data_IF_377737156888
#
_entry.id   IF_377737156888
#
_cell.length_a   1.000
_cell.length_b   1.000
_cell.length_c   1.000
_cell.angle_alpha   90.00
_cell.angle_beta   90.00
_cell.angle_gamma   90.00
#
_symmetry.space_group_name_H-M   'P 1'
#
loop_
_entity.id
_entity.type
_entity.pdbx_description
1 polymer ?
#
# COMPACT_ATOMS: atom_id res chain seq x y z
N UNK A 1 -22.58 -8.45 25.28
CA UNK A 1 -22.34 -6.85 25.89
C UNK A 1 -20.92 -6.80 25.38
N UNK A 2 -20.58 -5.69 24.41
CA UNK A 2 -18.76 -5.29 24.21
C UNK A 2 -18.60 -5.06 24.88
N UNK A 3 -17.02 -5.59 25.36
CA UNK A 3 -16.06 -5.50 26.30
C UNK A 3 -15.70 -4.08 25.92
N UNK A 4 -15.16 -3.69 27.24
CA UNK A 4 -13.93 -2.21 27.04
C UNK A 4 -12.88 -2.34 26.39
N UNK A 5 -12.25 -1.61 25.83
CA UNK A 5 -11.19 -1.68 24.74
C UNK A 5 -10.29 -0.18 24.90
N UNK A 6 -8.87 -0.28 24.30
CA UNK A 6 -8.32 0.74 24.76
C UNK A 6 -7.38 1.22 23.29
N UNK A 7 -7.24 2.36 22.99
CA UNK A 7 -6.07 2.69 21.94
C UNK A 7 -5.12 3.43 22.96
N UNK A 8 -3.91 3.04 23.04
CA UNK A 8 -2.78 3.38 23.87
C UNK A 8 -1.70 3.86 22.56
N UNK A 9 -1.52 5.13 22.78
CA UNK A 9 -0.05 5.39 21.91
C UNK A 9 0.72 5.03 22.84
N UNK A 10 2.04 5.78 22.30
CA UNK A 10 3.67 5.46 22.46
C UNK A 10 3.71 7.24 23.54
N UNK A 11 3.19 7.87 23.02
CA UNK A 11 3.21 9.11 23.94
C UNK A 11 2.78 9.15 25.15
N UNK A 12 1.78 7.98 25.73
CA UNK A 12 0.83 7.93 26.56
C UNK A 12 -0.38 8.24 26.85
N UNK A 13 -0.73 8.52 25.21
CA UNK A 13 -2.45 9.02 24.98
C UNK A 13 -3.26 7.52 25.06
N UNK A 14 -4.14 8.25 25.69
CA UNK A 14 -5.08 6.88 26.06
C UNK A 14 -6.63 7.35 25.55
N UNK A 15 -7.18 6.23 24.88
CA UNK A 15 -8.65 6.66 24.01
C UNK A 15 -9.23 5.03 24.73
N UNK A 16 -10.58 5.65 25.50
CA UNK A 16 -11.49 4.46 26.03
C UNK A 16 -12.42 4.24 24.78
N UNK A 17 -12.93 3.11 24.16
CA UNK A 17 -13.57 2.32 23.49
C UNK A 17 -14.44 1.15 23.34
N UNK A 18 -14.82 0.42 22.38
CA UNK A 18 -15.24 -1.00 22.42
C UNK A 18 -14.94 -1.58 21.69
N UNK A 19 -14.73 -2.79 22.13
CA UNK A 19 -13.54 -4.18 21.44
C UNK A 19 -14.86 -4.44 20.35
N UNK A 20 -14.48 -5.01 18.99
CA UNK A 20 -14.85 -5.35 17.66
C UNK A 20 -13.64 -6.40 17.06
N UNK A 21 -14.53 -6.99 16.04
CA UNK A 21 -13.62 -8.43 15.73
C UNK A 21 -12.80 -9.36 17.04
N UNK A 22 -11.71 -9.27 16.62
CA UNK A 22 -10.95 -10.40 17.95
C UNK A 22 -10.45 -10.08 19.30
N UNK A 23 -10.77 -10.54 19.95
CA UNK A 23 -10.55 -10.11 21.49
C UNK A 23 -8.73 -10.25 21.79
N UNK A 24 -8.02 -9.30 21.76
CA UNK A 24 -6.62 -9.29 21.88
C UNK A 24 -5.94 -8.66 21.96
N UNK A 25 -4.34 -8.13 22.14
CA UNK A 25 -3.77 -7.34 21.70
C UNK A 25 -3.28 -7.23 20.45
N UNK A 26 -3.38 -5.94 19.98
CA UNK A 26 -2.79 -5.60 18.31
C UNK A 26 -1.36 -4.20 18.82
N UNK A 27 -0.42 -4.88 18.14
CA UNK A 27 0.61 -3.36 18.12
C UNK A 27 0.78 -2.66 16.49
N UNK A 28 1.08 -1.57 16.27
CA UNK A 28 1.87 -1.12 15.27
C UNK A 28 1.84 -0.01 15.12
N UNK A 29 2.39 0.51 14.17
CA UNK A 29 2.44 1.72 13.85
C UNK A 29 0.70 2.61 13.58
N UNK A 30 0.57 3.78 14.27
CA UNK A 30 -0.82 4.32 14.30
C UNK A 30 -0.83 5.25 13.05
N UNK A 31 -1.30 4.39 12.14
CA UNK A 31 -1.66 5.97 10.87
C UNK A 31 -3.23 5.95 10.53
N UNK A 32 -3.56 6.80 10.03
CA UNK A 32 -4.62 7.56 9.54
C UNK A 32 -5.41 7.60 8.13
N UNK A 33 -6.19 7.45 7.27
CA UNK A 33 -6.34 6.84 5.67
C UNK A 33 -7.94 7.84 5.97
N UNK A 34 -7.79 8.77 4.98
CA UNK A 34 -8.57 9.64 4.28
C UNK A 34 -9.87 9.00 3.21
N UNK A 35 -9.64 8.13 3.13
CA UNK A 35 -10.77 7.54 2.03
C UNK A 35 -12.48 7.49 2.49
N UNK A 36 -12.92 7.73 1.45
CA UNK A 36 -15.11 8.25 2.30
C UNK A 36 -15.11 6.53 1.97
N UNK A 37 -14.86 5.38 1.43
CA UNK A 37 -14.87 4.27 1.27
C UNK A 37 -13.86 3.46 0.61
N UNK A 38 -14.26 1.87 0.56
CA UNK A 38 -12.99 1.16 0.46
C UNK A 38 -12.32 0.12 1.38
N UNK A 39 -13.06 0.30 2.37
CA UNK A 39 -12.10 -0.50 4.09
C UNK A 39 -11.74 -1.81 4.14
N UNK A 40 -12.92 -2.24 3.00
CA UNK A 40 -12.57 -4.09 2.86
C UNK A 40 -10.76 -3.96 2.05
N UNK A 41 -10.51 -3.55 0.73
CA UNK A 41 -9.63 -3.10 0.06
C UNK A 41 -8.41 -2.48 1.24
N UNK A 42 -8.68 -1.27 1.91
CA UNK A 42 -7.51 -0.97 3.00
C UNK A 42 -7.09 -1.72 3.66
N UNK A 43 -8.40 -3.21 4.10
CA UNK A 43 -8.17 -4.03 5.52
C UNK A 43 -6.58 -5.05 4.57
N UNK A 44 -7.23 -5.26 3.31
CA UNK A 44 -6.69 -6.32 2.52
C UNK A 44 -5.25 -5.98 1.72
N UNK A 45 -5.08 -4.60 1.94
CA UNK A 45 -3.81 -4.07 1.30
C UNK A 45 -2.22 -4.26 2.44
N UNK A 46 -1.86 -5.50 1.60
CA UNK A 46 -0.56 -5.50 2.14
C UNK A 46 0.74 -4.54 2.44
N UNK A 47 0.49 -3.03 2.00
CA UNK A 47 1.07 -2.37 2.20
C UNK A 47 1.07 -1.40 3.73
N UNK A 48 -0.44 -2.05 3.75
CA UNK A 48 -0.17 -1.49 5.88
C UNK A 48 0.16 -2.67 6.65
N UNK A 49 0.46 -3.53 6.79
CA UNK A 49 1.56 -4.48 7.18
C UNK A 49 2.23 -3.94 8.67
N UNK A 50 2.03 -4.16 9.91
CA UNK A 50 2.69 -3.87 10.82
C UNK A 50 1.57 -2.55 11.13
N UNK A 51 0.86 -2.04 10.57
CA UNK A 51 0.14 -0.86 10.77
C UNK A 51 -1.12 -0.84 11.70
N UNK A 52 -1.22 -0.26 12.48
CA UNK A 52 -3.06 -0.10 13.23
C UNK A 52 -3.54 1.33 12.28
N UNK A 53 -4.69 0.91 11.92
CA UNK A 53 -5.30 2.12 10.55
C UNK A 53 -6.63 3.04 11.27
N UNK A 54 -6.39 4.24 11.05
CA UNK A 54 -7.96 4.52 11.85
C UNK A 54 -8.21 5.68 10.55
N UNK A 55 -9.54 5.10 9.55
CA UNK A 55 -10.26 5.71 8.82
C UNK A 55 -10.49 7.10 9.26
N UNK A 56 -10.50 8.01 8.76
CA UNK A 56 -11.06 9.21 9.08
C UNK A 56 -13.13 9.52 8.87
N UNK A 57 -13.29 8.46 7.62
CA UNK A 57 -14.55 8.59 7.96
C UNK A 57 -15.43 7.84 9.19
N UNK A 58 -16.52 8.46 9.74
CA UNK A 58 -17.08 8.23 10.58
C UNK A 58 -17.78 6.92 10.85
N UNK A 59 -18.45 5.87 9.80
CA UNK A 59 -19.65 4.93 10.00
C UNK A 59 -18.60 3.82 8.44
N UNK A 60 -17.92 2.52 9.48
CA UNK A 60 -17.57 1.80 8.23
C UNK A 60 -18.07 0.68 8.48
N UNK A 61 -18.37 -0.63 7.34
CA UNK A 61 -19.09 -1.61 7.43
C UNK A 61 -20.19 -1.70 6.72
N UNK A 62 -20.89 -0.42 6.54
CA UNK A 62 -21.75 -0.29 6.00
C UNK A 62 -22.58 -1.12 4.33
N UNK A 63 -21.71 -1.34 3.97
CA UNK A 63 -21.86 -2.41 2.58
C UNK A 63 -21.32 -4.00 3.02
N UNK A 64 -20.99 -3.91 4.03
CA UNK A 64 -20.70 -5.14 4.61
C UNK A 64 -19.06 -5.64 4.17
N UNK A 65 -18.97 -7.25 3.40
CA UNK A 65 -17.55 -7.49 2.94
C UNK A 65 -18.35 -8.34 1.99
N UNK A 66 -17.33 -9.02 0.73
CA UNK A 66 -17.27 -8.63 -0.81
C UNK A 66 -16.26 -9.74 -1.26
N UNK A 67 -16.95 -10.46 -2.18
CA UNK A 67 -16.00 -11.43 -2.45
C UNK A 67 -15.08 -11.13 -3.57
N UNK A 68 -15.75 -9.63 -4.00
CA UNK A 68 -14.43 -9.10 -5.35
C UNK A 68 -13.47 -7.73 -4.52
N UNK A 69 -14.09 -7.24 -3.13
CA UNK A 69 -13.05 -6.18 -2.83
C UNK A 69 -11.86 -6.63 -2.39
N UNK A 70 -11.01 -7.70 -2.34
CA UNK A 70 -9.90 -8.00 -1.78
C UNK A 70 -8.79 -7.23 -2.31
N UNK A 71 -7.72 -7.40 -2.11
CA UNK A 71 -6.62 -6.85 -2.48
C UNK A 71 -5.42 -8.08 -2.38
N UNK A 72 -5.61 -8.62 -1.67
CA UNK A 72 -4.58 -9.82 -1.31
C UNK A 72 -5.44 -10.88 -0.80
N UNK A 73 -4.51 -12.39 -0.66
CA UNK A 73 -5.43 -13.19 0.17
C UNK A 73 -6.09 -13.24 1.83
N UNK A 74 -5.31 -12.31 2.56
CA UNK A 74 -6.26 -12.30 3.98
C UNK A 74 -5.62 -10.77 4.18
N UNK A 75 -6.24 -10.10 5.36
CA UNK A 75 -6.14 -9.00 6.16
C UNK A 75 -4.62 -8.56 6.29
N UNK A 76 -4.54 -7.56 5.90
CA UNK A 76 -2.68 -7.25 6.57
C UNK A 76 -2.88 -5.71 7.30
N UNK A 77 -3.49 -5.50 7.93
CA UNK A 77 -3.98 -4.42 9.39
C UNK A 77 -3.39 -5.17 10.38
N UNK A 78 -2.28 -4.62 11.31
CA UNK A 78 -2.41 -5.22 12.25
C UNK A 78 -2.99 -4.64 13.25
N UNK A 79 -4.12 -4.07 13.28
CA UNK A 79 -5.29 -3.46 13.93
C UNK A 79 -6.40 -2.36 13.21
N UNK A 80 -7.32 -2.33 13.79
CA UNK A 80 -8.48 -1.14 12.66
C UNK A 80 -8.93 -0.37 13.91
N UNK A 81 -9.52 0.45 14.03
CA UNK A 81 -9.70 1.77 14.96
C UNK A 81 -11.05 2.83 14.48
N UNK A 82 -12.12 2.39 14.32
CA UNK A 82 -13.40 3.33 14.01
C UNK A 82 -14.01 4.07 14.52
N UNK A 83 -14.73 5.11 14.29
CA UNK A 83 -15.74 5.85 15.20
C UNK A 83 -16.78 5.04 15.15
N UNK A 84 -17.30 4.57 14.53
CA UNK A 84 -18.78 3.65 14.76
C UNK A 84 -18.54 2.31 13.49
N UNK A 85 -18.73 0.74 13.53
CA UNK A 85 -18.97 0.11 12.43
C UNK A 85 -20.65 -0.19 12.27
N UNK A 86 -20.89 -0.67 11.42
CA UNK A 86 -22.37 -1.01 10.97
C UNK A 86 -22.22 -2.72 11.09
N UNK A 87 -23.47 -2.62 12.10
CA UNK A 87 -23.49 -4.00 12.85
C UNK A 87 -24.76 -4.57 11.42
N UNK A 88 -25.78 -4.00 10.85
CA UNK A 88 -26.25 -5.10 9.84
C UNK A 88 -25.98 -3.96 8.09
N UNK A 89 -25.15 -4.56 7.74
CA UNK A 89 -25.03 -3.83 6.56
C UNK A 89 -25.61 -3.97 5.20
N UNK A 90 -26.02 -3.40 4.07
CA UNK A 90 -26.77 -3.66 3.15
C UNK A 90 -26.48 -3.34 1.75
N UNK A 91 -26.02 -3.88 1.08
CA UNK A 91 -25.54 -4.56 -0.37
C UNK A 91 -25.85 -6.04 -1.01
N UNK A 92 -25.85 -5.56 -2.38
CA UNK A 92 -26.35 -7.16 -2.92
C UNK A 92 -25.58 -7.95 -3.21
N UNK A 93 -24.15 -7.84 -2.83
CA UNK A 93 -23.05 -8.90 -2.56
C UNK A 93 -22.82 -9.11 -1.64
N UNK A 94 -23.18 -8.55 -0.56
CA UNK A 94 -22.61 -8.93 1.07
C UNK A 94 -22.47 -10.49 1.67
N UNK A 95 -21.88 -10.87 1.76
CA UNK A 95 -21.02 -11.87 2.57
C UNK A 95 -21.46 -12.47 4.36
N UNK A 96 -20.95 -11.16 4.52
CA UNK A 96 -20.54 -10.96 5.90
C UNK A 96 -20.33 -9.40 6.33
N UNK A 97 -20.44 -9.42 7.71
CA UNK A 97 -20.38 -8.19 8.63
C UNK A 97 -18.69 -8.21 8.74
N UNK A 98 -18.11 -6.40 8.58
CA UNK A 98 -16.67 -6.11 9.29
C UNK A 98 -16.21 -6.83 10.64
N UNK A 99 -16.84 -7.06 11.40
CA UNK A 99 -16.94 -7.53 12.73
C UNK A 99 -16.81 -9.25 12.34
N UNK A 100 -17.45 -9.61 12.20
CA UNK A 100 -17.08 -11.34 11.52
C UNK A 100 -15.78 -11.65 10.67
N UNK A 101 -15.46 -10.62 9.66
CA UNK A 101 -14.38 -11.11 9.03
C UNK A 101 -13.09 -10.49 9.39
N UNK A 102 -12.98 -9.27 10.42
CA UNK A 102 -11.94 -9.16 11.16
C UNK A 102 -11.81 -10.32 12.29
N UNK A 103 -12.93 -10.55 13.15
CA UNK A 103 -12.98 -12.07 14.44
C UNK A 103 -12.32 -13.16 13.60
N UNK A 104 -12.75 -13.38 12.23
CA UNK A 104 -12.07 -14.81 11.50
C UNK A 104 -10.88 -15.02 11.35
N UNK A 105 -10.06 -13.52 11.02
CA UNK A 105 -8.77 -13.29 10.57
C UNK A 105 -8.03 -13.10 11.68
N UNK A 106 -8.52 -12.93 12.95
CA UNK A 106 -7.92 -12.81 14.19
C UNK A 106 -7.50 -11.56 14.25
N UNK A 107 -7.78 -10.62 13.82
CA UNK A 107 -7.61 -8.96 13.86
C UNK A 107 -8.65 -8.32 15.14
N UNK A 108 -7.90 -7.77 15.61
CA UNK A 108 -8.27 -6.57 16.51
C UNK A 108 -8.98 -5.29 16.03
N UNK A 109 -10.32 -4.92 16.55
CA UNK A 109 -10.78 -3.92 16.06
C UNK A 109 -11.13 -3.27 17.57
N UNK A 110 -10.86 -1.98 16.73
CA UNK A 110 -11.77 -0.93 18.81
C UNK A 110 -12.78 0.12 17.76
N UNK A 111 -13.63 0.05 18.25
CA UNK A 111 -15.04 1.41 18.02
C UNK A 111 -15.15 2.19 18.99
N UNK A 112 -16.05 3.16 18.82
CA UNK A 112 -16.37 4.38 19.63
C UNK A 112 -15.03 5.37 20.23
N UNK A 113 -13.90 5.47 18.93
CA UNK A 113 -13.13 6.36 19.21
C UNK A 113 -13.22 7.63 18.61
N UNK A 114 -12.90 8.23 19.64
CA UNK A 114 -12.85 9.56 18.54
C UNK A 114 -11.54 9.77 17.33
N UNK A 115 -11.73 9.54 16.16
CA UNK A 115 -10.74 9.13 15.29
C UNK A 115 -10.43 10.48 14.94
N UNK A 116 -11.43 11.65 15.00
CA UNK A 116 -10.74 13.01 14.80
C UNK A 116 -9.85 13.52 15.71
N UNK A 117 -9.69 13.05 16.93
CA UNK A 117 -8.81 13.30 18.18
C UNK A 117 -7.01 12.48 17.73
N UNK A 118 -7.25 11.12 17.32
CA UNK A 118 -6.56 10.71 16.91
C UNK A 118 -5.56 11.05 15.73
N UNK A 119 -6.61 11.62 14.71
CA UNK A 119 -6.28 11.73 13.32
C UNK A 119 -5.42 13.61 13.65
N UNK A 120 -6.07 14.37 14.32
CA UNK A 120 -5.21 15.42 14.60
C UNK A 120 -3.84 15.39 15.58
N UNK A 121 -3.87 13.96 16.29
CA UNK A 121 -2.61 13.71 17.18
C UNK A 121 -1.37 13.44 16.37
N UNK A 122 -1.58 12.38 15.40
CA UNK A 122 -0.88 12.03 14.34
C UNK A 122 -0.35 13.05 13.77
N UNK A 123 -1.44 13.95 13.14
CA UNK A 123 -0.73 15.27 12.05
C UNK A 123 0.02 16.05 12.92
N UNK A 124 0.14 16.23 13.88
CA UNK A 124 0.50 16.98 14.52
C UNK A 124 2.27 17.14 15.40
N UNK A 125 2.03 15.61 15.64
CA UNK A 125 3.26 14.81 16.13
C UNK A 125 4.11 13.84 15.07
N UNK A 126 3.55 13.43 13.66
CA UNK A 126 3.70 12.34 13.15
C UNK A 126 3.45 11.24 13.38
N UNK A 127 3.65 9.97 12.88
CA UNK A 127 3.12 8.99 12.96
C UNK A 127 3.99 8.36 14.33
N UNK A 128 2.97 7.75 15.26
CA UNK A 128 3.79 6.68 16.14
C UNK A 128 3.15 5.13 16.58
N UNK A 129 4.58 4.61 17.22
CA UNK A 129 3.66 3.08 17.57
C UNK A 129 2.53 3.33 18.95
N UNK A 130 1.42 2.50 18.52
CA UNK A 130 0.54 2.08 19.43
C UNK A 130 0.37 0.52 19.70
N UNK A 131 -1.19 0.48 20.43
CA UNK A 131 -1.26 -0.86 21.09
C UNK A 131 -2.95 -0.85 21.07
N UNK A 132 -3.55 -1.30 20.40
CA UNK A 132 -4.87 -1.51 20.56
C UNK A 132 -5.19 -2.74 21.73
N UNK A 133 -6.19 -2.87 23.35
CA UNK A 133 -5.87 -3.55 24.27
C UNK A 133 -6.96 -3.93 25.03
N UNK A 134 -7.77 -5.20 24.86
CA UNK A 134 -9.06 -5.82 25.08
C UNK A 134 -8.38 -6.20 26.90
N UNK A 135 -7.84 -6.87 27.16
CA UNK A 135 -7.77 -7.69 27.67
C UNK A 135 -6.63 -7.26 29.56
N UNK A 136 -5.51 -6.12 29.15
CA UNK A 136 -4.59 -5.89 29.87
C UNK A 136 -5.01 -4.41 30.07
N UNK A 137 -4.46 -3.62 31.29
CA UNK A 137 -4.95 -2.62 31.48
C UNK A 137 -3.73 -1.71 30.88
N UNK A 138 -4.41 0.20 30.33
CA UNK A 138 -3.63 0.78 29.41
C UNK A 138 -2.32 1.17 30.06
N UNK A 139 -2.58 0.90 31.09
CA UNK A 139 -0.46 1.38 31.63
C UNK A 139 0.30 -0.18 31.26
N UNK A 140 0.23 -1.04 31.84
CA UNK A 140 0.25 -2.38 31.34
C UNK A 140 0.85 -2.34 29.63
N UNK A 141 -0.26 -2.08 28.67
CA UNK A 141 0.13 -1.70 27.53
C UNK A 141 1.21 -1.26 26.74
N UNK A 142 1.31 -0.21 27.64
CA UNK A 142 2.25 0.85 27.04
C UNK A 142 3.54 0.61 27.84
N UNK A 143 3.25 -0.25 28.44
CA UNK A 143 4.53 -0.70 29.12
C UNK A 143 5.47 -1.64 27.99
N UNK A 144 4.58 -2.39 27.43
CA UNK A 144 4.61 -3.59 26.73
C UNK A 144 5.09 -2.91 25.81
N UNK A 145 4.36 -1.61 25.29
CA UNK A 145 4.56 -1.33 23.60
C UNK A 145 6.22 -1.06 23.66
N UNK A 146 7.14 -0.29 24.45
CA UNK A 146 8.23 0.27 24.87
C UNK A 146 8.72 -0.92 24.48
N UNK A 147 8.49 -2.08 24.60
CA UNK A 147 9.66 -3.44 24.65
C UNK A 147 9.45 -3.79 23.17
N UNK A 148 8.58 -3.10 22.05
CA UNK A 148 8.61 -3.93 20.80
C UNK A 148 9.48 -2.93 19.90
N UNK A 149 9.74 -3.37 18.88
CA UNK A 149 10.57 -3.08 18.23
C UNK A 149 9.92 -2.17 17.16
N UNK A 150 10.49 -0.26 17.10
CA UNK A 150 9.85 0.55 15.63
C UNK A 150 9.23 -0.28 14.63
N UNK A 151 8.59 0.66 14.08
CA UNK A 151 8.39 0.42 12.43
C UNK A 151 8.86 -0.19 11.83
N UNK A 152 9.93 0.98 11.83
CA UNK A 152 11.11 1.11 11.03
C UNK A 152 12.35 0.39 11.40
N UNK A 153 12.48 -0.52 11.85
CA UNK A 153 13.01 -1.51 12.14
C UNK A 153 12.77 -2.99 11.84
N UNK A 154 11.85 -3.02 11.37
CA UNK A 154 11.19 -4.67 10.64
C UNK A 154 10.97 -4.56 8.93
N UNK A 155 11.34 -5.77 8.73
CA UNK A 155 11.14 -5.51 7.05
C UNK A 155 9.97 -6.70 7.16
N UNK A 156 8.44 -5.77 6.49
CA UNK A 156 7.40 -6.19 6.16
C UNK A 156 7.18 -7.02 5.29
N UNK A 157 8.24 -6.32 4.30
CA UNK A 157 8.09 -7.09 2.99
C UNK A 157 8.21 -8.46 2.97
N UNK A 158 9.17 -9.11 3.53
CA UNK A 158 9.30 -10.59 4.14
C UNK A 158 8.00 -11.15 4.84
N UNK A 159 6.95 -10.64 5.19
CA UNK A 159 5.99 -11.34 5.99
C UNK A 159 4.40 -11.19 4.89
N UNK A 160 4.65 -10.18 3.68
CA UNK A 160 3.25 -10.39 2.95
C UNK A 160 3.66 -10.73 1.22
N UNK A 161 5.01 -10.54 1.29
CA UNK A 161 5.38 -11.08 -0.28
C UNK A 161 5.14 -12.47 -0.46
N UNK A 162 4.41 -12.89 -1.41
CA UNK A 162 4.27 -14.33 -1.87
C UNK A 162 5.29 -15.61 -1.75
N UNK A 163 5.39 -16.66 -1.11
CA UNK A 163 6.20 -17.90 -1.00
C UNK A 163 6.54 -18.01 -2.30
N UNK A 164 5.93 -18.48 -3.07
CA UNK A 164 6.36 -19.24 -4.65
C UNK A 164 6.02 -18.52 -5.48
N UNK A 165 6.36 -18.65 -6.89
CA UNK A 165 6.26 -17.56 -8.25
C UNK A 165 5.35 -18.62 -8.57
N UNK A 166 3.77 -17.58 -8.86
CA UNK A 166 2.71 -18.12 -9.36
C UNK A 166 2.05 -17.31 -11.03
N UNK A 167 1.65 -18.10 -11.96
CA UNK A 167 0.73 -17.28 -12.72
C UNK A 167 -0.86 -16.55 -12.71
N UNK A 168 -0.75 -15.72 -12.79
CA UNK A 168 -2.03 -14.78 -12.40
C UNK A 168 -2.95 -15.23 -13.65
N UNK A 169 -4.22 -15.74 -13.68
CA UNK A 169 -5.24 -15.98 -14.35
C UNK A 169 -6.37 -15.37 -14.49
N UNK A 170 -6.80 -14.40 -13.38
CA UNK A 170 -7.84 -13.32 -13.14
C UNK A 170 -7.64 -12.13 -13.98
N UNK A 171 -8.88 -11.68 -15.00
CA UNK A 171 -8.80 -10.58 -15.53
C UNK A 171 -9.35 -9.99 -15.25
N UNK A 172 -9.48 -8.10 -15.03
CA UNK A 172 -10.27 -7.34 -14.43
C UNK A 172 -11.53 -7.32 -15.68
N UNK A 173 -12.72 -6.15 -15.67
CA UNK A 173 -13.19 -6.24 -16.77
C UNK A 173 -13.17 -5.04 -17.46
N UNK A 174 -13.55 -4.90 -18.47
CA UNK A 174 -13.75 -3.40 -19.20
C UNK A 174 -12.16 -2.75 -19.85
N UNK A 175 -11.27 -3.21 -19.88
CA UNK A 175 -10.02 -3.01 -20.51
C UNK A 175 -9.95 -3.49 -21.86
N UNK A 176 -9.48 -2.61 -22.64
CA UNK A 176 -8.60 -2.89 -23.89
C UNK A 176 -8.03 -3.60 -24.03
N UNK A 177 -7.51 -4.81 -24.94
CA UNK A 177 -6.53 -5.82 -25.33
C UNK A 177 -5.63 -4.86 -25.79
N UNK A 178 -4.59 -4.51 -25.32
CA UNK A 178 -3.53 -3.61 -25.81
C UNK A 178 -2.05 -4.23 -25.90
N UNK A 179 -1.77 -5.37 -25.00
CA UNK A 179 -0.61 -5.99 -24.99
C UNK A 179 -0.03 -6.89 -25.55
N UNK A 180 -0.66 -7.67 -26.42
CA UNK A 180 -0.96 -8.63 -27.22
C UNK A 180 0.22 -9.99 -26.71
N UNK A 181 -0.04 -10.24 -25.70
CA UNK A 181 0.62 -11.42 -24.63
C UNK A 181 2.50 -10.84 -24.41
N UNK A 182 2.05 -9.76 -23.84
CA UNK A 182 3.56 -9.14 -23.57
C UNK A 182 3.85 -10.26 -22.09
N UNK A 183 4.67 -10.57 -21.98
CA UNK A 183 4.99 -11.29 -20.83
C UNK A 183 5.74 -10.40 -19.80
N UNK A 184 4.93 -10.13 -18.64
CA UNK A 184 5.30 -8.94 -17.68
C UNK A 184 5.37 -9.82 -16.30
N UNK A 185 7.02 -9.83 -15.82
CA UNK A 185 6.86 -10.73 -14.09
C UNK A 185 6.64 -9.06 -13.35
N UNK A 186 6.25 -9.51 -12.43
CA UNK A 186 5.66 -8.83 -11.14
C UNK A 186 6.76 -9.22 -10.05
N UNK A 187 7.70 -8.49 -9.41
CA UNK A 187 8.24 -8.34 -8.23
C UNK A 187 7.34 -8.18 -7.21
N UNK A 188 6.48 -9.65 -6.41
CA UNK A 188 6.02 -9.00 -5.22
C UNK A 188 6.69 -8.54 -3.83
N UNK A 189 6.34 -7.29 -3.43
CA UNK A 189 6.92 -6.69 -2.94
C UNK A 189 5.60 -6.38 -1.36
N UNK A 190 4.47 -6.44 -1.35
CA UNK A 190 2.96 -6.54 -0.84
C UNK A 190 2.22 -6.14 -2.00
N UNK A 191 2.17 -6.94 -3.07
CA UNK A 191 1.40 -6.66 -4.06
C UNK A 191 -0.51 -6.78 -3.68
N UNK A 192 -0.77 -5.51 -4.91
CA UNK A 192 -2.23 -5.49 -4.66
C UNK A 192 -2.71 -6.34 -6.33
N UNK A 193 -4.17 -6.75 -5.85
CA UNK A 193 -4.53 -8.11 -6.77
C UNK A 193 -5.11 -7.33 -8.23
N UNK A 194 -5.19 -5.92 -7.80
CA UNK A 194 -5.90 -5.50 -9.04
C UNK A 194 -4.54 -4.61 -9.64
N UNK A 195 -3.37 -4.42 -9.80
CA UNK A 195 -2.51 -4.81 -10.48
C UNK A 195 -2.48 -5.54 -11.20
N UNK A 196 -2.70 -6.73 -11.02
CA UNK A 196 -2.60 -8.01 -11.95
C UNK A 196 -4.18 -8.24 -12.58
N UNK A 197 -5.34 -7.96 -12.19
CA UNK A 197 -6.31 -7.96 -12.93
C UNK A 197 -6.20 -6.59 -14.16
N UNK A 198 -5.91 -5.41 -13.81
CA UNK A 198 -5.51 -4.50 -15.05
C UNK A 198 -4.40 -5.01 -15.84
N UNK A 199 -3.38 -5.47 -15.53
CA UNK A 199 -2.08 -6.51 -16.98
C UNK A 199 -2.99 -7.23 -17.52
N UNK A 200 -3.60 -7.93 -16.73
CA UNK A 200 -4.48 -9.33 -17.55
C UNK A 200 -5.73 -8.82 -18.19
N UNK A 201 -6.17 -7.71 -17.77
CA UNK A 201 -7.12 -7.32 -18.82
C UNK A 201 -6.48 -6.57 -20.01
N UNK A 202 -5.62 -5.96 -19.51
CA UNK A 202 -5.02 -5.39 -20.87
C UNK A 202 -4.27 -6.31 -21.92
N UNK A 203 -4.38 -8.05 -21.95
CA UNK A 203 -4.01 -8.82 -22.43
C UNK A 203 -2.42 -9.02 -22.08
N UNK A 204 -1.83 -9.25 -21.08
CA UNK A 204 -0.39 -9.61 -20.80
C UNK A 204 -0.76 -10.49 -20.18
N UNK A 205 0.57 -11.39 -20.49
CA UNK A 205 0.57 -12.58 -20.05
C UNK A 205 1.26 -12.56 -18.09
N UNK A 206 0.53 -11.94 -17.27
CA UNK A 206 1.38 -12.22 -16.08
C UNK A 206 1.64 -13.47 -15.10
N UNK A 207 3.54 -13.31 -14.27
CA UNK A 207 3.79 -14.30 -13.45
C UNK A 207 4.53 -13.27 -12.11
N UNK A 208 3.81 -13.81 -11.45
CA UNK A 208 4.39 -13.07 -10.16
C UNK A 208 5.99 -14.05 -9.22
N UNK A 209 6.51 -12.75 -9.07
CA UNK A 209 7.83 -13.50 -8.33
C UNK A 209 7.74 -12.85 -6.66
N UNK A 210 8.35 -14.02 -5.56
CA UNK A 210 8.32 -13.08 -4.55
C UNK A 210 10.01 -12.80 -4.21
N UNK A 211 9.84 -11.33 -3.43
CA UNK A 211 10.50 -10.20 -3.33
C UNK A 211 12.25 -10.56 -3.04
N UNK A 212 12.27 -12.17 -2.74
CA UNK A 212 13.62 -13.18 -2.48
C UNK A 212 14.14 -13.46 -4.52
N UNK A 213 13.59 -13.30 -5.12
CA UNK A 213 13.98 -13.75 -6.28
C UNK A 213 15.32 -12.87 -7.19
N UNK A 214 15.75 -12.97 -7.48
CA UNK A 214 17.42 -12.80 -7.63
C UNK A 214 17.10 -12.19 -9.47
N UNK A 215 17.97 -11.08 -10.16
CA UNK A 215 18.01 -10.71 -11.00
C UNK A 215 17.94 -11.50 -12.33
N UNK A 216 19.00 -12.76 -11.78
CA UNK A 216 19.11 -13.90 -13.02
C UNK A 216 17.70 -14.91 -12.75
N UNK A 217 16.98 -15.08 -11.86
CA UNK A 217 15.59 -15.39 -11.58
C UNK A 217 14.53 -14.60 -12.45
N UNK A 218 14.62 -13.93 -12.56
CA UNK A 218 13.86 -13.00 -13.14
C UNK A 218 14.33 -13.04 -14.98
N UNK A 219 15.55 -12.43 -14.83
CA UNK A 219 15.77 -12.39 -16.38
C UNK A 219 15.89 -14.25 -17.13
N UNK A 220 16.11 -14.91 -16.37
CA UNK A 220 16.05 -16.02 -17.37
C UNK A 220 14.32 -16.55 -17.96
N UNK A 221 13.49 -15.65 -17.01
CA UNK A 221 11.54 -16.28 -18.05
C UNK A 221 12.14 -15.34 -18.99
N UNK A 222 13.18 -14.31 -19.60
CA UNK A 222 12.89 -13.59 -20.58
C UNK A 222 11.56 -12.70 -20.84
N UNK A 223 11.19 -11.72 -19.84
CA UNK A 223 10.32 -10.65 -19.59
C UNK A 223 10.34 -9.65 -21.10
N UNK A 224 9.12 -9.83 -21.30
CA UNK A 224 9.12 -8.29 -22.29
C UNK A 224 9.24 -7.16 -21.05
N UNK A 225 8.87 -7.39 -20.15
CA UNK A 225 8.65 -6.29 -18.91
C UNK A 225 8.56 -6.21 -17.54
N UNK A 226 9.39 -5.72 -16.62
CA UNK A 226 9.31 -6.21 -14.74
C UNK A 226 8.36 -4.90 -14.17
N UNK A 227 7.94 -5.30 -13.42
CA UNK A 227 6.65 -4.40 -12.23
C UNK A 227 7.57 -4.68 -10.94
N UNK A 228 7.82 -3.84 -10.85
CA UNK A 228 7.94 -3.41 -9.18
C UNK A 228 7.00 -2.71 -8.20
N UNK A 229 6.62 -3.84 -7.33
CA UNK A 229 4.56 -3.80 -6.53
C UNK A 229 4.54 -2.77 -5.85
N UNK A 230 3.62 -2.17 -4.83
CA UNK A 230 3.84 -1.96 -3.70
C UNK A 230 4.18 -2.57 -2.78
N UNK A 231 4.50 -2.26 -1.59
CA UNK A 231 5.21 -3.35 -0.23
C UNK A 231 4.99 -2.28 0.84
N UNK A 232 4.75 -2.75 2.05
CA UNK A 232 5.04 -1.68 2.98
C UNK A 232 6.57 -1.61 4.05
N UNK A 233 7.23 -0.86 4.80
CA UNK A 233 8.07 -0.40 5.21
C UNK A 233 9.12 0.53 5.32
N UNK A 234 10.02 0.60 5.85
CA UNK A 234 11.48 1.16 5.17
C UNK A 234 11.86 0.70 4.25
N UNK A 235 12.25 1.47 2.78
CA UNK A 235 12.86 1.20 1.66
C UNK A 235 14.82 1.29 2.02
N UNK A 236 14.69 1.84 3.27
CA UNK A 236 16.54 1.79 3.73
C UNK A 236 16.83 -0.22 4.17
N UNK A 237 16.01 -0.65 4.63
CA UNK A 237 16.00 -2.24 4.92
C UNK A 237 15.77 -3.07 3.66
N UNK A 238 16.11 -2.68 2.15
CA UNK A 238 15.65 -3.61 0.95
C UNK A 238 16.83 -3.47 0.14
N UNK A 239 18.08 -3.25 0.73
CA UNK A 239 19.46 -2.87 -0.23
C UNK A 239 19.20 -4.57 -1.32
N UNK A 240 18.70 -5.50 -0.82
CA UNK A 240 18.49 -6.73 -1.87
C UNK A 240 17.70 -6.58 -3.38
N UNK A 241 16.64 -5.32 -2.76
CA UNK A 241 15.74 -5.39 -3.67
C UNK A 241 16.16 -4.38 -4.95
N UNK A 242 17.20 -3.20 -4.12
CA UNK A 242 17.77 -2.28 -4.78
C UNK A 242 18.60 -2.78 -5.89
N UNK A 243 19.58 -3.50 -5.32
CA UNK A 243 20.85 -4.77 -5.92
C UNK A 243 19.82 -5.64 -7.02
N UNK A 244 18.85 -6.39 -6.79
CA UNK A 244 18.30 -6.78 -8.11
C UNK A 244 18.11 -5.59 -9.05
N UNK A 245 17.04 -4.71 -8.30
CA UNK A 245 16.82 -4.10 -9.60
C UNK A 245 17.74 -2.89 -10.39
N UNK A 246 19.06 -2.83 -10.11
CA UNK A 246 20.50 -1.91 -10.44
C UNK A 246 20.20 -3.26 -12.11
N UNK A 247 20.93 -4.86 -11.07
CA UNK A 247 20.99 -5.83 -12.25
C UNK A 247 20.11 -5.78 -13.58
N UNK A 248 18.60 -5.65 -13.33
CA UNK A 248 18.10 -5.21 -14.54
C UNK A 248 17.97 -4.43 -14.97
N UNK A 249 18.20 -3.32 -15.02
CA UNK A 249 18.05 -1.96 -15.20
C UNK A 249 19.06 -2.17 -16.44
N UNK A 250 18.16 -1.08 -17.78
CA UNK A 250 19.10 -0.84 -19.12
C UNK A 250 18.59 -2.70 -19.82
N UNK A 251 18.44 -3.37 -19.12
CA UNK A 251 18.11 -5.10 -19.74
C UNK A 251 16.61 -5.37 -20.31
N UNK A 252 15.54 -4.73 -19.26
CA UNK A 252 13.73 -5.27 -19.41
C UNK A 252 13.24 -3.64 -19.38
N UNK A 253 12.92 -3.46 -20.24
CA UNK A 253 11.77 -2.07 -19.22
C UNK A 253 11.25 -2.74 -17.85
N UNK A 254 11.28 -1.15 -16.79
CA UNK A 254 10.53 -1.80 -15.24
C UNK A 254 10.10 -0.11 -15.21
N UNK A 255 8.54 -0.90 -14.98
CA UNK A 255 8.03 0.05 -14.21
C UNK A 255 7.70 -0.26 -12.28
N UNK A 256 8.03 0.98 -11.49
CA UNK A 256 7.44 0.82 -9.87
C UNK A 256 6.43 1.48 -9.32
N UNK A 257 5.99 1.24 -8.62
CA UNK A 257 4.73 1.77 -7.68
C UNK A 257 5.10 1.72 -6.38
N UNK A 258 4.65 2.74 -5.70
CA UNK A 258 4.76 3.31 -4.36
C UNK A 258 6.21 2.84 -3.92
N UNK A 259 6.04 1.41 -3.28
CA UNK A 259 7.63 0.89 -2.84
C UNK A 259 8.34 0.66 -3.93
N UNK A 260 8.20 0.13 -5.13
CA UNK A 260 8.48 -0.20 -6.30
C UNK A 260 9.36 1.35 -6.99
N UNK A 261 8.53 2.23 -6.68
CA UNK A 261 9.19 3.20 -7.22
C UNK A 261 11.23 4.19 -6.26
N UNK A 262 10.35 3.78 -4.91
CA UNK A 262 10.83 4.39 -4.01
C UNK A 262 12.40 2.91 -4.23
N UNK A 263 12.49 1.74 -4.13
CA UNK A 263 13.48 1.07 -4.53
C UNK A 263 14.18 1.56 -6.27
N UNK A 264 13.53 1.52 -7.25
CA UNK A 264 13.71 2.15 -8.89
C UNK A 264 14.77 3.60 -8.23
N UNK A 265 14.34 5.10 -7.66
CA UNK A 265 14.56 5.73 -7.39
C UNK A 265 16.40 5.39 -6.51
N UNK A 266 15.74 4.91 -5.81
CA UNK A 266 17.21 3.91 -4.77
C UNK A 266 18.26 3.09 -5.72
N UNK A 267 18.18 2.36 -6.83
CA UNK A 267 18.53 1.87 -8.06
C UNK A 267 19.18 2.81 -8.95
N UNK A 268 18.38 3.98 -8.98
CA UNK A 268 19.35 4.90 -9.61
C UNK A 268 19.89 5.91 -9.04
N UNK A 269 20.31 5.72 -7.57
CA UNK A 269 20.89 6.29 -7.36
C UNK A 269 21.02 7.57 -6.58
N UNK A 270 19.37 7.99 -6.04
CA UNK A 270 18.64 8.45 -4.97
C UNK A 270 18.53 7.96 -3.98
N UNK A 271 18.25 9.14 -2.99
CA UNK A 271 17.79 8.83 -1.48
C UNK A 271 16.02 9.04 -1.26
N UNK A 272 15.82 8.70 -0.73
CA UNK A 272 14.50 8.35 0.17
C UNK A 272 14.57 8.97 1.65
N UNK A 273 13.32 9.71 2.19
CA UNK A 273 13.27 10.14 3.34
C UNK A 273 11.48 10.00 4.28
N UNK A 274 11.60 9.78 5.29
CA UNK A 274 10.31 9.58 6.12
C UNK A 274 9.05 10.88 6.14
N UNK A 275 8.14 10.70 5.94
CA UNK A 275 7.13 11.33 6.07
C UNK A 275 6.47 11.98 7.48
N UNK A 276 6.24 13.23 7.90
CA UNK A 276 5.89 12.82 9.37
C UNK A 276 4.84 12.19 9.52
N UNK A 277 3.41 11.95 8.37
CA UNK A 277 2.51 11.28 8.26
C UNK A 277 1.95 10.69 7.74
N UNK A 278 3.14 10.82 6.57
CA UNK A 278 2.86 9.74 4.82
C UNK A 278 1.46 10.62 4.65
N UNK A 279 1.31 9.95 3.60
CA UNK A 279 -0.21 10.44 2.83
C UNK A 279 -0.87 8.92 2.32
N UNK A 280 -2.05 9.20 2.69
CA UNK A 280 -3.02 7.61 3.15
C UNK A 280 -4.26 8.27 2.75
N UNK A 281 -5.14 7.88 1.66
CA UNK A 281 -6.45 8.33 0.79
C UNK A 281 -6.74 8.22 -0.25
N UNK A 282 -7.95 8.15 -0.59
CA UNK A 282 -8.37 8.32 -2.11
C UNK A 282 -8.43 9.54 -2.81
N UNK A 283 -7.95 10.44 -1.65
CA UNK A 283 -8.12 12.26 -2.39
C UNK A 283 -7.06 12.81 -2.68
N UNK A 284 -5.72 12.56 -3.13
CA UNK A 284 -4.91 13.17 -2.98
C UNK A 284 -4.49 13.83 -4.65
N UNK A 285 -4.62 15.26 -4.51
CA UNK A 285 -4.17 15.46 -6.02
C UNK A 285 -3.03 16.00 -6.15
N UNK A 286 -2.74 15.24 -7.67
CA UNK A 286 -1.14 14.98 -7.85
C UNK A 286 -1.39 15.79 -9.52
N UNK A 287 -0.14 16.66 -10.07
CA UNK A 287 0.00 17.01 -10.67
C UNK A 287 1.46 16.74 -11.98
N UNK A 288 0.51 15.82 -13.02
CA UNK A 288 1.39 15.41 -13.93
C UNK A 288 2.56 16.71 -14.72
N UNK A 289 3.44 16.39 -14.40
CA UNK A 289 4.73 17.87 -14.95
C UNK A 289 4.43 17.83 -16.47
N UNK A 290 4.33 16.99 -17.19
CA UNK A 290 3.97 16.82 -18.89
C UNK A 290 3.52 17.77 -19.15
N UNK A 291 1.93 17.39 -18.92
CA UNK A 291 0.63 17.78 -19.43
C UNK A 291 0.05 19.10 -18.78
N UNK A 292 0.92 19.25 -17.40
CA UNK A 292 0.02 19.84 -16.52
C UNK A 292 -1.26 19.65 -16.05
N UNK A 293 -2.05 18.27 -16.46
CA UNK A 293 -3.53 18.15 -15.75
C UNK A 293 -2.86 17.68 -14.29
N UNK A 294 -3.78 17.78 -13.46
CA UNK A 294 -3.80 17.51 -11.93
C UNK A 294 -5.20 16.38 -12.40
N UNK A 295 -4.48 15.13 -11.18
CA UNK A 295 -5.00 13.76 -11.09
C UNK A 295 -5.69 13.66 -9.75
N UNK A 296 -7.04 13.68 -9.04
CA UNK A 296 -6.84 12.60 -7.48
C UNK A 296 -6.55 11.58 -7.74
N UNK A 297 -5.51 10.75 -6.59
CA UNK A 297 -4.98 9.97 -6.27
C UNK A 297 -5.27 9.11 -5.41
N UNK A 298 -4.88 7.59 -5.80
CA UNK A 298 -5.13 6.38 -4.51
C UNK A 298 -4.32 6.49 -3.72
N UNK A 299 -3.43 6.83 -2.71
CA UNK A 299 -2.06 7.47 -1.78
C UNK A 299 -2.14 6.21 -0.12
N UNK A 300 -0.74 5.66 -0.03
CA UNK A 300 -0.57 4.77 1.05
C UNK A 300 0.94 4.56 0.93
N UNK A 301 2.11 5.63 1.47
CA UNK A 301 3.07 5.71 1.91
C UNK A 301 3.69 6.43 2.94
N UNK A 302 4.78 6.27 3.30
CA UNK A 302 5.02 7.00 4.60
C UNK A 302 6.32 7.53 4.26
N UNK A 303 7.22 7.16 3.12
CA UNK A 303 8.04 7.80 2.74
C UNK A 303 7.90 8.01 1.22
N UNK A 304 8.96 9.30 0.76
CA UNK A 304 8.67 9.68 -0.43
C UNK A 304 10.24 10.02 -1.02
N UNK A 305 10.80 9.95 -2.53
CA UNK A 305 11.87 10.78 -2.72
C UNK A 305 12.62 11.65 -2.43
N UNK A 306 13.64 11.95 -1.96
CA UNK A 306 14.53 13.36 -1.72
C UNK A 306 14.74 13.91 -3.56
N UNK A 307 14.07 15.32 -3.86
CA UNK A 307 14.31 15.30 -5.20
C UNK A 307 15.69 16.17 -5.02
N UNK A 308 16.14 16.52 -4.27
CA UNK A 308 17.32 17.31 -4.68
C UNK A 308 18.62 15.71 -4.33
N UNK A 309 18.14 14.85 -4.35
CA UNK A 309 18.99 13.74 -4.84
C UNK A 309 18.78 12.93 -5.85
N UNK A 310 18.41 13.45 -6.73
CA UNK A 310 17.95 12.46 -8.18
C UNK A 310 19.00 13.08 -8.95
N UNK A 311 19.57 12.07 -9.74
CA UNK A 311 20.68 12.19 -10.87
C UNK A 311 20.14 13.00 -12.36
N UNK A 312 20.69 13.79 -13.08
CA UNK A 312 20.57 14.43 -13.71
C UNK A 312 20.06 14.20 -14.81
N UNK A 313 19.99 12.34 -15.02
CA UNK A 313 19.31 11.85 -15.93
C UNK A 313 18.28 10.84 -15.60
N UNK A 314 17.16 11.48 -14.30
CA UNK A 314 16.09 11.40 -14.19
C UNK A 314 14.96 12.60 -14.00
N UNK A 315 14.41 12.31 -15.10
CA UNK A 315 13.35 13.58 -14.60
C UNK A 315 11.70 13.42 -13.54
N UNK A 316 11.25 14.28 -12.59
CA UNK A 316 10.06 13.67 -12.19
C UNK A 316 9.44 14.57 -13.07
N UNK A 317 8.03 13.27 -13.28
CA UNK A 317 6.87 13.38 -13.62
C UNK A 317 5.30 13.66 -12.95
N UNK A 318 5.60 13.57 -11.92
CA UNK A 318 4.36 13.36 -10.90
C UNK A 318 5.18 14.22 -9.53
N UNK A 319 4.16 15.53 -8.90
CA UNK A 319 4.31 16.27 -7.80
C UNK A 319 2.63 16.35 -7.48
N UNK A 320 2.88 16.08 -5.98
CA UNK A 320 1.91 16.03 -4.87
C UNK A 320 1.50 17.95 -5.16
N UNK A 321 0.27 18.04 -5.13
CA UNK A 321 0.25 19.35 -5.13
C UNK A 321 -0.35 19.66 -3.44
N UNK A 322 -0.23 19.19 -2.30
CA UNK A 322 -0.86 19.17 -0.96
C UNK A 322 0.96 19.39 -0.58
N UNK A 323 1.74 19.12 -0.77
CA UNK A 323 3.20 18.97 -0.23
C UNK A 323 4.47 19.20 -0.78
N UNK A 324 4.58 18.93 -2.61
CA UNK A 324 5.36 18.98 -3.61
C UNK A 324 6.29 18.02 -3.20
N UNK A 325 5.54 17.25 -2.94
CA UNK A 325 6.64 15.74 -2.76
C UNK A 325 6.49 15.24 -4.31
N UNK A 326 8.01 14.67 -4.76
CA UNK A 326 8.07 13.80 -5.67
C UNK A 326 6.82 12.27 -6.03
N UNK A 327 5.94 12.54 -6.63
CA UNK A 327 4.71 11.35 -7.11
C UNK A 327 4.95 10.55 -8.40
N UNK A 328 6.23 10.80 -8.80
CA UNK A 328 6.74 9.56 -10.24
C UNK A 328 8.44 10.11 -10.74
N UNK A 329 8.79 9.40 -11.18
CA UNK A 329 10.04 9.59 -12.05
C UNK A 329 10.41 8.65 -13.33
N UNK A 330 10.66 9.41 -14.26
CA UNK A 330 11.20 8.59 -15.45
C UNK A 330 12.67 9.02 -15.65
N UNK A 331 13.09 7.66 -16.12
CA UNK A 331 14.49 8.24 -16.48
C UNK A 331 15.00 8.41 -17.85
N UNK A 332 15.93 9.20 -18.34
CA UNK A 332 15.79 9.88 -19.77
C UNK A 332 16.25 8.87 -21.03
N UNK A 333 16.61 8.21 -20.89
CA UNK A 333 18.02 6.97 -21.70
C UNK A 333 17.45 5.77 -21.52
N UNK A 334 17.20 5.51 -19.70
CA UNK A 334 16.66 4.19 -19.90
C UNK A 334 15.23 3.12 -19.64
N UNK A 335 14.61 2.18 -20.22
CA UNK A 335 13.11 2.35 -20.08
C UNK A 335 12.93 2.21 -19.19
N UNK A 336 12.82 2.91 -17.87
CA UNK A 336 12.52 3.07 -16.93
C UNK A 336 11.44 4.07 -16.37
N UNK A 337 10.43 3.60 -15.65
CA UNK A 337 9.32 4.94 -15.24
C UNK A 337 8.64 4.31 -13.53
N UNK A 338 8.21 5.49 -13.04
CA UNK A 338 7.96 4.70 -11.63
C UNK A 338 6.71 6.25 -10.78
N UNK A 339 5.64 5.44 -10.26
CA UNK A 339 4.89 6.47 -9.90
C UNK A 339 4.79 6.04 -8.07
N UNK A 340 4.54 7.53 -6.83
CA UNK A 340 4.25 6.56 -5.71
C UNK A 340 3.54 6.49 -5.24
N UNK A 341 2.17 7.07 -6.13
CA UNK A 341 0.52 7.27 -5.80
C UNK A 341 0.01 5.73 -6.26
N UNK A 342 -0.84 5.00 -6.25
CA UNK A 342 -1.57 3.83 -6.32
C UNK A 342 -2.62 4.36 -8.15
N UNK A 343 -2.09 3.89 -8.95
CA UNK A 343 -2.72 3.85 -10.42
C UNK A 343 -3.85 2.76 -10.56
N UNK A 344 -3.57 1.89 -9.68
CA UNK A 344 -4.59 0.61 -9.81
C UNK A 344 -5.80 1.10 -8.87
N UNK A 345 -5.86 2.11 -8.02
CA UNK A 345 -6.72 2.72 -7.12
C UNK A 345 -6.96 1.13 -6.07
N UNK A 346 -8.14 1.04 -6.03
CA UNK A 346 -8.87 0.16 -4.97
C UNK A 346 -8.36 -0.02 -3.51
N UNK A 347 -9.02 0.88 -2.76
CA UNK A 347 -9.68 1.67 -3.04
C UNK A 347 -9.87 3.01 -4.56
N UNK A 348 -10.26 3.85 -4.62
CA UNK A 348 -9.82 5.19 -5.27
C UNK A 348 -10.42 4.96 -6.59
N UNK A 349 -10.42 6.47 -7.24
CA UNK A 349 -10.53 6.98 -8.43
C UNK A 349 -9.64 6.10 -9.43
N UNK A 350 -9.85 5.70 -10.40
CA UNK A 350 -9.16 5.16 -11.99
C UNK A 350 -8.52 6.29 -12.95
N UNK A 351 -8.74 7.52 -12.62
CA UNK A 351 -8.39 8.39 -13.49
C UNK A 351 -6.77 8.21 -13.79
N UNK A 352 -5.74 7.48 -13.08
CA UNK A 352 -4.89 7.33 -13.21
C UNK A 352 -4.27 5.84 -13.64
N UNK A 353 -5.34 4.96 -13.81
CA UNK A 353 -4.69 4.09 -14.65
C UNK A 353 -3.85 3.91 -15.87
N UNK A 354 -4.14 4.85 -17.43
CA UNK A 354 -3.28 5.28 -18.28
C UNK A 354 -1.86 5.22 -18.22
N UNK A 355 -1.50 5.04 -16.75
CA UNK A 355 0.18 4.17 -16.16
C UNK A 355 0.57 3.36 -16.77
N UNK A 356 0.00 2.47 -17.03
CA UNK A 356 -0.52 1.08 -17.10
C UNK A 356 -0.09 0.85 -18.63
N UNK A 357 -0.57 2.06 -19.77
CA UNK A 357 -0.49 2.10 -20.96
C UNK A 357 0.69 2.63 -21.05
N UNK A 358 1.24 3.83 -20.53
CA UNK A 358 2.53 4.06 -20.94
C UNK A 358 3.25 3.28 -20.61
N UNK A 359 3.44 2.52 -19.68
CA UNK A 359 4.32 0.85 -19.58
C UNK A 359 4.37 -0.23 -20.80
N UNK A 360 3.06 -0.45 -21.18
CA UNK A 360 3.20 -1.20 -22.13
C UNK A 360 3.81 -0.35 -23.42
N UNK A 361 2.87 0.49 -23.83
CA UNK A 361 3.90 1.42 -24.47
C UNK A 361 5.26 1.11 -24.92
N UNK A 362 5.80 1.76 -23.41
CA UNK A 362 7.35 1.48 -23.45
C UNK A 362 7.66 0.25 -23.86
N UNK A 363 7.25 -0.67 -23.26
CA UNK A 363 7.68 -2.24 -23.35
C UNK A 363 7.78 -2.54 -24.64
N UNK A 364 6.70 -2.32 -25.65
CA UNK A 364 6.16 -2.62 -27.02
C UNK A 364 7.85 -1.47 -27.89
N UNK A 365 7.90 -0.43 -27.89
CA UNK A 365 8.84 0.17 -28.46
C UNK A 365 10.10 -0.49 -27.78
N UNK A 366 10.28 -0.86 -26.89
CA UNK A 366 11.73 -1.81 -26.97
C UNK A 366 12.67 -2.77 -27.01
N UNK A 367 11.06 -3.79 -27.79
CA UNK A 367 10.99 -4.78 -28.22
C UNK A 367 11.64 -4.90 -29.63
#
# INVERSE_FOLDING_TARGET
MTKKAFLVLEDGSIYPGESFGYEGEAYGEIVFNTSMTGYQEILTDPSYAGQIVVPTYPLLGNYGITSSDIESSQIQVSGFVVRQYCEEPSHTEVTGTINEYLTSQEIVGISEIDTRAVTRKIRSKGVMMGVITVNISPEQALQQLKNKPSYDEQNFVQKVTTNERYQWTESGLGYDHIADNLRILVSDYGLKYNILRILKGKGCDVEVFPSSATSNDLLAQNPDGILLSPGPGDPELLDHLVTTTEDILGKVPVMGICLGNQILAKSLGAKTYKLKFGHRGANHPVKDTASGRIYITAQNHGYSIDPESLPSDVTVTHISMNDYTVEGIRHRSLPALSIQYHSEASPGPKDNEYIFDDFLEMVKETK
#
